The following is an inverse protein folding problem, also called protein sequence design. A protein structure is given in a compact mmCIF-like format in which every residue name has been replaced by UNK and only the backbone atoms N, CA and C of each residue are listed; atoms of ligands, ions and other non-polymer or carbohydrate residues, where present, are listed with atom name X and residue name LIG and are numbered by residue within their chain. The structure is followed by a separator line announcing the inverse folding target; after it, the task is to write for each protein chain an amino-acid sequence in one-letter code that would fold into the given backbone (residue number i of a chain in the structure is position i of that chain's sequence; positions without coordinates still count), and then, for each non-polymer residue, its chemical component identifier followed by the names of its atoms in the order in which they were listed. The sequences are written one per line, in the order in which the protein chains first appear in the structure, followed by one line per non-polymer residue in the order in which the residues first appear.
data_IF_935349141901
#
_entry.id   IF_935349141901
#
_cell.length_a   1.000
_cell.length_b   1.000
_cell.length_c   1.000
_cell.angle_alpha   90.00
_cell.angle_beta   90.00
_cell.angle_gamma   90.00
#
_symmetry.space_group_name_H-M   'P 1'
#
loop_
_entity.id
_entity.type
_entity.pdbx_description
1 polymer ?
#
# COMPACT_ATOMS: atom_id res chain seq x y z
N UNK A 1 -6.97 18.53 31.37
CA UNK A 1 -7.62 17.22 30.45
C UNK A 1 -6.39 16.84 30.13
N UNK A 2 -5.07 16.15 30.65
CA UNK A 2 -4.28 15.25 30.04
C UNK A 2 -3.56 14.82 30.93
N UNK A 3 -4.16 12.93 30.18
CA UNK A 3 -3.34 11.77 30.79
C UNK A 3 -3.85 10.91 29.54
N UNK A 4 -3.21 10.75 28.25
CA UNK A 4 -3.76 9.55 28.01
C UNK A 4 -3.02 9.09 26.59
N UNK A 5 -1.84 9.26 26.33
CA UNK A 5 -0.80 8.88 25.17
C UNK A 5 0.51 8.38 25.38
N UNK A 6 0.41 7.78 27.15
CA UNK A 6 1.82 7.47 27.37
C UNK A 6 2.23 5.88 27.35
N UNK A 7 1.14 5.35 27.21
CA UNK A 7 0.99 3.92 27.41
C UNK A 7 1.28 2.87 26.38
N UNK A 8 1.67 3.34 25.53
CA UNK A 8 2.13 2.56 23.91
C UNK A 8 2.94 2.21 23.13
N UNK A 9 4.32 2.94 24.03
CA UNK A 9 5.52 2.43 23.39
C UNK A 9 6.79 2.14 24.27
N UNK A 10 6.43 1.19 25.09
CA UNK A 10 7.00 0.69 25.87
C UNK A 10 6.63 -1.26 25.42
N UNK A 11 6.22 -1.49 24.65
CA UNK A 11 6.28 -2.96 24.67
C UNK A 11 6.75 -4.06 23.47
N UNK A 12 8.01 -3.43 22.80
CA UNK A 12 8.96 -4.08 21.62
C UNK A 12 10.22 -3.86 21.99
N UNK A 13 10.57 -4.00 22.92
CA UNK A 13 12.09 -4.44 22.84
C UNK A 13 12.17 -6.24 23.99
N UNK A 14 12.96 -7.02 23.16
CA UNK A 14 12.84 -8.42 23.72
C UNK A 14 12.12 -9.62 23.14
N UNK A 15 12.38 -9.75 22.12
CA UNK A 15 12.69 -11.43 22.38
C UNK A 15 13.35 -11.56 21.01
N UNK A 16 14.92 -11.22 21.48
CA UNK A 16 15.95 -12.25 20.76
C UNK A 16 15.47 -13.66 21.18
N UNK A 17 15.25 -14.40 19.99
CA UNK A 17 15.33 -15.95 19.92
C UNK A 17 16.17 -16.19 18.74
N UNK A 18 17.56 -16.69 19.04
CA UNK A 18 18.15 -17.35 18.18
C UNK A 18 17.34 -18.47 17.24
N UNK A 19 17.30 -18.32 15.97
CA UNK A 19 17.32 -20.01 15.10
C UNK A 19 18.16 -19.85 14.38
N UNK A 20 19.71 -20.27 14.86
CA UNK A 20 20.59 -20.53 14.36
C UNK A 20 20.18 -22.21 13.70
N UNK A 21 19.73 -21.96 12.60
CA UNK A 21 19.61 -22.96 12.25
C UNK A 21 21.02 -23.70 11.17
N UNK A 22 21.72 -24.82 12.62
CA UNK A 22 23.22 -25.50 12.08
C UNK A 22 22.26 -26.56 11.09
N UNK A 23 22.90 -25.73 9.89
CA UNK A 23 22.94 -26.91 8.93
C UNK A 23 23.87 -28.15 9.28
N UNK A 24 23.64 -28.89 9.82
CA UNK A 24 25.28 -30.21 9.42
C UNK A 24 25.03 -30.66 8.45
N UNK A 25 26.07 -30.45 7.56
CA UNK A 25 25.86 -31.04 6.28
C UNK A 25 26.47 -32.40 6.46
N UNK A 26 25.81 -33.33 6.60
CA UNK A 26 25.70 -34.70 6.46
C UNK A 26 25.99 -35.38 4.88
N UNK A 27 26.85 -35.46 4.44
CA UNK A 27 27.16 -35.94 2.93
C UNK A 27 26.13 -37.71 2.81
N UNK A 28 25.55 -37.54 1.51
CA UNK A 28 25.01 -39.17 1.28
C UNK A 28 23.44 -39.11 0.63
N UNK A 29 23.20 -39.29 -0.37
CA UNK A 29 21.97 -39.82 -1.15
C UNK A 29 21.39 -38.81 -1.32
N UNK A 30 20.63 -39.00 -2.57
CA UNK A 30 19.52 -38.54 -3.39
C UNK A 30 18.00 -38.68 -2.05
N UNK A 31 17.28 -37.22 -1.41
CA UNK A 31 16.18 -37.42 -0.93
C UNK A 31 15.21 -35.96 -1.59
N UNK A 32 14.47 -35.89 -2.24
CA UNK A 32 13.66 -34.57 -2.23
C UNK A 32 13.23 -34.36 -0.67
N UNK A 33 13.46 -33.26 -0.52
CA UNK A 33 13.04 -32.61 1.04
C UNK A 33 11.51 -31.82 0.45
N UNK A 34 10.58 -32.17 0.92
CA UNK A 34 9.37 -31.56 1.00
C UNK A 34 9.48 -30.75 2.25
N UNK A 35 9.82 -29.56 2.12
CA UNK A 35 9.62 -28.34 2.83
C UNK A 35 8.28 -27.99 3.41
N UNK A 36 7.61 -28.17 4.36
CA UNK A 36 6.38 -28.05 4.67
C UNK A 36 6.43 -26.47 4.98
N UNK A 37 6.04 -25.46 4.34
CA UNK A 37 5.68 -24.29 4.77
C UNK A 37 5.09 -23.54 4.86
N UNK A 38 4.28 -23.64 6.08
CA UNK A 38 2.59 -23.14 6.69
C UNK A 38 2.46 -21.45 5.87
N UNK A 39 2.96 -21.38 4.66
CA UNK A 39 2.77 -20.32 4.20
C UNK A 39 2.33 -20.40 2.72
N UNK A 40 1.17 -19.77 2.11
CA UNK A 40 0.95 -20.24 0.89
C UNK A 40 1.93 -19.37 -0.51
N UNK A 41 2.55 -20.11 -0.72
CA UNK A 41 3.97 -19.89 -1.45
C UNK A 41 4.26 -21.01 -2.25
N UNK A 42 3.80 -21.76 -2.91
CA UNK A 42 4.45 -22.75 -3.72
C UNK A 42 5.58 -22.28 -4.93
N UNK A 43 6.79 -22.26 -4.74
CA UNK A 43 7.46 -21.86 -5.62
C UNK A 43 7.95 -22.97 -6.81
N UNK A 44 7.20 -22.92 -7.78
CA UNK A 44 7.77 -24.07 -8.92
C UNK A 44 9.12 -23.87 -9.35
N UNK A 45 9.70 -24.56 -8.72
CA UNK A 45 11.24 -24.64 -9.37
C UNK A 45 11.12 -25.02 -10.30
N UNK A 46 11.54 -24.85 -11.66
CA UNK A 46 11.08 -25.54 -12.69
C UNK A 46 12.75 -26.38 -12.53
N UNK A 47 13.50 -27.52 -12.39
CA UNK A 47 14.62 -27.87 -13.40
C UNK A 47 14.32 -28.29 -14.45
N UNK A 48 14.64 -27.12 -15.07
CA UNK A 48 14.73 -27.49 -17.05
C UNK A 48 16.33 -28.08 -17.17
N UNK A 49 16.09 -29.37 -17.22
CA UNK A 49 18.12 -29.82 -17.32
C UNK A 49 18.59 -29.53 -18.05
N UNK A 50 20.24 -29.33 -17.15
CA UNK A 50 21.83 -30.33 -17.69
C UNK A 50 22.05 -29.72 -19.57
N UNK A 51 22.93 -28.51 -19.13
CA UNK A 51 24.42 -28.88 -19.88
C UNK A 51 25.64 -28.56 -18.91
N UNK A 52 26.21 -29.74 -18.96
CA UNK A 52 27.45 -29.81 -18.34
C UNK A 52 28.69 -28.89 -18.90
N UNK A 53 29.40 -28.30 -17.99
CA UNK A 53 30.64 -27.54 -18.26
C UNK A 53 30.86 -26.45 -17.45
N UNK A 54 31.52 -25.49 -17.15
CA UNK A 54 32.91 -24.93 -16.57
C UNK A 54 32.32 -23.54 -15.85
N UNK A 55 32.86 -23.52 -14.73
CA UNK A 55 33.34 -22.41 -14.02
C UNK A 55 32.26 -20.86 -13.39
N UNK A 56 31.72 -20.98 -11.87
CA UNK A 56 32.28 -19.88 -11.64
C UNK A 56 31.77 -18.52 -11.80
N UNK A 57 30.62 -18.46 -11.99
CA UNK A 57 29.86 -17.16 -11.62
C UNK A 57 28.10 -17.15 -11.30
N UNK A 58 28.00 -17.10 -10.13
CA UNK A 58 26.93 -17.13 -9.83
C UNK A 58 26.35 -15.74 -10.23
N UNK A 59 25.52 -15.21 -11.03
CA UNK A 59 24.98 -14.39 -11.37
C UNK A 59 23.47 -14.43 -11.06
N UNK A 60 22.77 -13.71 -9.94
CA UNK A 60 21.49 -13.56 -9.34
C UNK A 60 20.23 -12.65 -10.65
N UNK A 61 20.13 -13.73 -11.65
CA UNK A 61 19.00 -13.25 -12.31
C UNK A 61 18.02 -13.41 -11.04
N UNK A 62 17.38 -12.27 -11.24
CA UNK A 62 16.25 -11.87 -9.72
C UNK A 62 14.99 -12.25 -9.58
N UNK A 63 14.42 -12.40 -8.38
CA UNK A 63 13.56 -12.57 -8.32
C UNK A 63 12.20 -12.26 -8.89
N UNK A 64 12.11 -13.45 -9.76
CA UNK A 64 10.48 -13.61 -10.75
C UNK A 64 9.63 -13.34 -10.38
N UNK A 65 8.54 -11.98 -10.13
CA UNK A 65 7.56 -11.81 -9.45
C UNK A 65 6.58 -13.01 -8.69
N UNK A 66 6.62 -12.95 -7.66
CA UNK A 66 6.10 -13.80 -6.56
C UNK A 66 4.37 -13.28 -7.19
N UNK A 67 3.65 -14.01 -7.76
CA UNK A 67 2.65 -13.67 -8.09
C UNK A 67 1.45 -13.91 -7.05
N UNK A 68 0.98 -13.45 -6.21
CA UNK A 68 0.42 -13.66 -4.45
C UNK A 68 -0.95 -14.10 -4.75
N UNK A 69 -0.89 -15.45 -4.71
CA UNK A 69 -2.43 -16.16 -5.18
C UNK A 69 -3.43 -15.95 -3.94
N UNK A 70 -4.15 -15.32 -4.82
CA UNK A 70 -5.36 -14.76 -4.08
C UNK A 70 -6.17 -16.05 -3.05
N UNK A 71 -6.53 -16.22 -1.68
CA UNK A 71 -7.23 -17.26 -1.49
C UNK A 71 -8.79 -16.92 -2.03
N UNK A 72 -8.93 -18.44 -2.19
CA UNK A 72 -10.25 -18.62 -1.86
C UNK A 72 -11.41 -17.82 -1.86
N UNK A 73 -11.83 -17.11 -0.22
CA UNK A 73 -12.51 -15.72 0.05
C UNK A 73 -12.46 -15.23 -0.86
N UNK A 74 -10.68 -14.45 -1.24
CA UNK A 74 -10.72 -13.19 -1.75
C UNK A 74 -11.26 -13.15 -3.51
N UNK A 75 -10.95 -14.10 -3.64
CA UNK A 75 -11.37 -14.56 -5.28
C UNK A 75 -12.90 -14.56 -5.38
N UNK A 76 -13.97 -15.14 -4.19
CA UNK A 76 -15.22 -14.61 -4.30
C UNK A 76 -15.67 -13.17 -4.23
N UNK A 77 -14.74 -12.72 -3.40
CA UNK A 77 -14.97 -11.04 -3.26
C UNK A 77 -14.79 -10.54 -4.56
N UNK A 78 -13.19 -11.22 -5.14
CA UNK A 78 -13.39 -10.29 -6.77
C UNK A 78 -14.26 -10.02 -7.30
N UNK A 79 -15.05 -11.49 -7.83
CA UNK A 79 -15.91 -11.50 -8.39
C UNK A 79 -17.14 -11.23 -8.33
N UNK A 80 -17.73 -10.91 -6.96
CA UNK A 80 -18.76 -9.67 -6.12
C UNK A 80 -18.51 -8.66 -6.86
N UNK A 81 -17.19 -7.88 -6.51
CA UNK A 81 -17.21 -6.74 -6.90
C UNK A 81 -16.87 -6.33 -8.36
N UNK A 82 -16.37 -7.22 -9.11
CA UNK A 82 -16.68 -7.28 -10.51
C UNK A 82 -17.95 -7.09 -11.13
N UNK A 83 -18.75 -8.01 -10.67
CA UNK A 83 -20.09 -7.86 -10.84
C UNK A 83 -20.98 -6.90 -10.14
N UNK A 84 -21.07 -6.33 -9.11
CA UNK A 84 -21.20 -4.94 -8.86
C UNK A 84 -20.99 -3.93 -9.86
N UNK A 85 -19.84 -3.43 -9.69
CA UNK A 85 -18.82 -2.33 -10.87
C UNK A 85 -19.31 -2.33 -12.36
N UNK A 86 -19.24 -4.07 -12.71
CA UNK A 86 -20.12 -3.79 -14.61
C UNK A 86 -21.53 -3.36 -14.59
N UNK A 87 -22.53 -3.65 -13.26
CA UNK A 87 -23.73 -3.60 -13.43
C UNK A 87 -23.79 -2.27 -13.43
N UNK A 88 -23.31 -1.48 -12.08
CA UNK A 88 -23.29 0.18 -12.08
C UNK A 88 -22.58 0.74 -13.32
N UNK A 89 -21.61 0.29 -13.80
CA UNK A 89 -20.90 0.86 -15.55
C UNK A 89 -22.44 0.98 -16.29
N UNK A 90 -23.08 -0.56 -16.34
CA UNK A 90 -23.91 -0.92 -17.26
C UNK A 90 -25.60 0.29 -17.40
N UNK A 91 -25.66 0.90 -15.76
CA UNK A 91 -26.78 1.79 -15.68
C UNK A 91 -26.10 2.88 -15.67
N UNK A 92 -24.56 3.17 -16.17
CA UNK A 92 -23.95 4.58 -16.01
C UNK A 92 -24.10 5.03 -14.51
N UNK A 93 -23.99 4.78 -13.72
CA UNK A 93 -23.83 5.17 -12.06
C UNK A 93 -22.87 4.67 -12.19
N UNK A 94 -21.60 4.05 -12.32
CA UNK A 94 -20.29 4.95 -12.48
C UNK A 94 -19.62 4.17 -12.95
N UNK A 95 -18.45 5.58 -13.35
CA UNK A 95 -16.90 5.21 -14.13
C UNK A 95 -15.80 5.82 -13.63
N UNK A 96 -15.23 4.80 -13.86
CA UNK A 96 -13.63 5.82 -13.15
C UNK A 96 -12.62 4.18 -12.61
N UNK A 97 -11.54 4.65 -12.02
CA UNK A 97 -10.87 3.14 -11.41
C UNK A 97 -11.44 2.57 -9.85
N UNK A 98 -11.36 1.30 -9.63
CA UNK A 98 -11.58 0.92 -7.96
C UNK A 98 -9.99 -0.10 -8.09
N UNK A 99 -9.68 0.34 -7.01
CA UNK A 99 -8.27 -0.32 -6.25
C UNK A 99 -9.05 -0.91 -4.82
N UNK A 100 -8.93 -2.32 -4.84
CA UNK A 100 -9.24 -2.79 -3.56
C UNK A 100 -8.30 -4.02 -3.04
N UNK A 101 -7.82 -3.39 -1.55
CA UNK A 101 -6.95 -3.98 -1.02
C UNK A 101 -7.22 -4.67 0.26
N UNK A 102 -7.00 -6.15 0.71
CA UNK A 102 -6.98 -6.38 1.48
C UNK A 102 -5.88 -7.08 2.29
N UNK A 103 -5.45 -6.83 3.56
CA UNK A 103 -4.21 -6.91 4.45
C UNK A 103 -2.73 -7.13 3.45
N UNK A 104 -2.81 -6.01 3.01
CA UNK A 104 -1.59 -5.98 1.64
C UNK A 104 -1.34 -6.48 0.21
N UNK A 105 -2.39 -7.10 -0.18
CA UNK A 105 -3.01 -8.24 -1.00
C UNK A 105 -3.70 -7.52 -1.88
N UNK A 106 -3.48 -6.80 -3.23
CA UNK A 106 -4.81 -6.57 -3.98
C UNK A 106 -5.76 -7.58 -4.42
N UNK A 107 -7.01 -7.29 -4.50
CA UNK A 107 -8.01 -8.13 -4.24
C UNK A 107 -7.88 -7.46 -5.73
N UNK A 108 -8.63 -6.07 -6.09
CA UNK A 108 -9.15 -5.87 -7.37
C UNK A 108 -7.97 -4.33 -7.59
N UNK A 109 -7.68 -4.31 -8.98
CA UNK A 109 -7.04 -3.24 -9.52
C UNK A 109 -7.71 -3.03 -11.08
N UNK A 110 -8.99 -1.93 -11.67
CA UNK A 110 -9.37 -2.34 -12.42
C UNK A 110 -9.59 -1.03 -13.16
N UNK A 111 -9.99 -0.46 -13.92
CA UNK A 111 -10.76 0.90 -14.81
C UNK A 111 -12.21 0.31 -15.61
N UNK A 112 -12.72 1.01 -15.47
CA UNK A 112 -14.50 1.34 -15.35
C UNK A 112 -14.94 2.08 -16.20
N UNK A 113 -15.66 1.39 -17.43
CA UNK A 113 -16.40 3.03 -18.62
C UNK A 113 -15.32 3.49 -19.10
N UNK A 114 -15.76 4.61 -19.20
CA UNK A 114 -15.13 5.84 -20.69
C UNK A 114 -14.11 6.83 -19.44
N UNK A 115 -12.86 7.02 -19.49
CA UNK A 115 -12.16 8.30 -19.10
C UNK A 115 -12.54 9.67 -19.83
N UNK A 116 -12.57 9.85 -21.15
CA UNK A 116 -13.10 10.80 -21.83
C UNK A 116 -14.13 9.87 -22.99
N UNK A 117 -14.94 10.82 -23.03
CA UNK A 117 -15.95 10.04 -24.00
C UNK A 117 -15.62 10.43 -25.26
N UNK A 118 -15.45 12.05 -25.48
CA UNK A 118 -15.21 12.60 -26.50
C UNK A 118 -13.85 11.97 -27.49
N UNK A 119 -13.03 11.71 -26.68
CA UNK A 119 -11.74 11.37 -27.12
C UNK A 119 -12.10 9.37 -27.10
N UNK A 120 -12.70 8.66 -26.57
CA UNK A 120 -13.18 7.99 -26.69
C UNK A 120 -11.80 6.70 -26.01
N UNK A 121 -11.92 7.54 -24.46
CA UNK A 121 -10.42 7.14 -24.06
C UNK A 121 -10.88 6.10 -22.93
N UNK A 122 -10.66 4.47 -22.09
CA UNK A 122 -10.88 3.97 -21.70
C UNK A 122 -10.83 3.99 -20.38
N UNK A 123 -11.39 3.92 -19.30
CA UNK A 123 -10.79 4.15 -17.64
C UNK A 123 -9.15 2.58 -18.25
N UNK A 124 -8.37 3.46 -17.21
CA UNK A 124 -7.14 2.27 -16.83
C UNK A 124 -6.85 2.26 -15.33
N UNK A 125 -6.59 1.37 -14.72
CA UNK A 125 -5.62 1.61 -13.14
C UNK A 125 -5.16 2.35 -13.21
N UNK A 126 -3.87 3.22 -14.36
CA UNK A 126 -3.10 3.95 -14.37
C UNK A 126 -3.40 5.62 -14.72
N UNK A 127 -4.53 5.55 -15.11
CA UNK A 127 -5.21 6.96 -15.21
C UNK A 127 -4.92 7.84 -14.05
N UNK A 128 -4.63 9.31 -14.54
CA UNK A 128 -4.85 10.07 -13.18
C UNK A 128 -6.08 10.96 -13.38
N UNK A 129 -6.82 11.03 -11.79
CA UNK A 129 -7.71 11.35 -11.86
C UNK A 129 -7.61 13.21 -10.81
N UNK A 130 -8.35 13.80 -11.20
CA UNK A 130 -8.12 15.09 -10.27
C UNK A 130 -9.24 14.59 -8.76
N UNK A 131 -8.55 14.89 -7.98
CA UNK A 131 -8.97 13.90 -6.71
C UNK A 131 -9.70 15.29 -5.36
N UNK A 132 -9.82 16.35 -6.00
CA UNK A 132 -10.84 17.24 -5.39
C UNK A 132 -10.31 17.35 -3.52
N UNK A 133 -11.17 17.61 -3.18
CA UNK A 133 -10.97 17.73 -1.73
C UNK A 133 -10.50 16.58 -0.94
N UNK A 134 -10.01 15.72 -1.48
CA UNK A 134 -8.79 14.85 -0.78
C UNK A 134 -7.81 15.52 -0.90
N UNK A 135 -7.09 16.34 -1.46
CA UNK A 135 -6.17 16.78 -1.41
C UNK A 135 -6.09 17.85 -0.47
N UNK A 136 -6.53 18.27 0.38
CA UNK A 136 -6.54 18.55 1.78
C UNK A 136 -5.90 17.79 3.44
N UNK A 137 -6.33 16.51 2.57
CA UNK A 137 -5.89 15.55 3.72
C UNK A 137 -4.03 15.82 3.31
N UNK A 138 -3.19 15.85 1.72
CA UNK A 138 -1.96 15.76 1.52
C UNK A 138 -1.98 17.19 2.56
N UNK A 139 -2.71 18.10 2.14
CA UNK A 139 -2.10 19.65 2.54
C UNK A 139 -1.86 19.63 4.31
N UNK A 140 -2.85 19.29 4.78
CA UNK A 140 -2.79 18.79 5.90
C UNK A 140 -2.05 18.24 6.69
N UNK A 141 -1.44 17.16 5.73
CA UNK A 141 -0.19 16.23 6.87
C UNK A 141 0.47 17.36 6.08
N UNK A 142 1.35 18.25 4.73
CA UNK A 142 1.98 18.74 5.33
C UNK A 142 2.31 20.32 5.85
N UNK A 143 1.28 20.52 6.69
CA UNK A 143 1.41 21.53 7.64
C UNK A 143 1.72 20.60 9.26
N UNK A 144 1.21 19.07 9.10
CA UNK A 144 1.86 18.52 10.60
C UNK A 144 3.60 18.16 10.45
N UNK A 145 3.72 17.91 9.29
CA UNK A 145 5.42 17.59 9.30
C UNK A 145 5.94 18.93 9.68
N UNK A 146 5.38 20.46 9.01
CA UNK A 146 6.24 21.49 9.45
C UNK A 146 6.09 21.70 11.18
N UNK A 147 4.84 21.19 11.78
CA UNK A 147 4.50 21.42 13.26
C UNK A 147 5.76 20.47 13.46
N UNK A 148 5.70 19.21 13.50
CA UNK A 148 7.00 18.23 14.19
C UNK A 148 7.89 19.07 14.05
N UNK A 149 8.30 19.78 12.96
CA UNK A 149 9.86 20.16 12.68
C UNK A 149 9.97 21.22 13.69
N UNK A 150 9.09 21.69 14.56
CA UNK A 150 8.76 23.29 15.12
C UNK A 150 8.87 24.46 14.09
N UNK A 151 8.42 24.29 13.20
CA UNK A 151 8.18 25.73 12.11
C UNK A 151 7.32 26.14 11.86
N UNK A 152 5.77 25.60 12.57
CA UNK A 152 5.14 26.41 12.99
C UNK A 152 4.35 25.87 14.32
N UNK A 153 3.69 26.71 14.88
CA UNK A 153 2.37 26.23 15.99
C UNK A 153 0.73 25.99 15.22
N UNK A 154 0.19 24.97 15.60
CA UNK A 154 -1.22 24.94 15.62
C UNK A 154 -1.69 25.98 15.76
N UNK A 155 -1.61 26.77 17.19
CA UNK A 155 -1.75 27.82 18.22
C UNK A 155 -1.99 29.05 17.28
N UNK A 156 -0.83 29.13 16.41
CA UNK A 156 -0.41 30.32 15.86
C UNK A 156 -1.34 31.36 14.97
N UNK A 157 -2.06 32.60 14.87
CA UNK A 157 -2.46 33.14 14.06
C UNK A 157 -2.19 33.28 12.64
N UNK A 158 -3.27 33.14 12.29
CA UNK A 158 -3.14 33.53 10.61
C UNK A 158 -2.69 34.93 10.27
N UNK A 159 -2.42 36.17 11.15
CA UNK A 159 -1.82 37.18 10.97
C UNK A 159 -0.38 37.35 10.96
N UNK A 160 -0.01 35.79 11.61
CA UNK A 160 1.63 35.80 11.80
C UNK A 160 2.51 35.32 10.40
N UNK A 161 1.63 35.02 9.47
CA UNK A 161 1.74 34.44 7.99
C UNK A 161 1.53 35.50 7.17
N UNK A 162 0.24 35.96 7.17
CA UNK A 162 -0.36 37.04 6.33
C UNK A 162 -0.97 38.16 6.63
N UNK A 163 0.13 39.29 7.39
CA UNK A 163 0.03 40.38 8.01
C UNK A 163 -1.31 41.22 7.76
N UNK A 164 -1.55 41.19 6.38
CA UNK A 164 -2.39 41.61 5.59
C UNK A 164 -4.06 40.96 5.58
N UNK A 165 -4.36 40.35 6.06
CA UNK A 165 -5.03 39.26 6.04
C UNK A 165 -6.26 39.54 6.97
N UNK A 166 -7.87 40.59 6.85
CA UNK A 166 -8.47 40.64 7.23
C UNK A 166 -8.93 39.81 8.33
N UNK A 167 -9.08 40.18 9.54
CA UNK A 167 -8.98 39.51 11.22
C UNK A 167 -8.15 38.08 11.07
N UNK A 168 -7.21 38.05 10.73
CA UNK A 168 -6.45 37.36 10.68
C UNK A 168 -5.79 36.94 12.29
N UNK A 169 -5.88 37.94 12.63
CA UNK A 169 -5.38 37.33 14.47
C UNK A 169 -6.74 36.89 15.37
N UNK A 170 -8.25 36.84 14.21
CA UNK A 170 -8.81 35.73 15.21
C UNK A 170 -8.87 34.34 15.17
N UNK A 171 -8.20 33.87 13.31
CA UNK A 171 -8.51 32.52 12.98
C UNK A 171 -6.74 32.38 13.60
N UNK A 172 -6.93 31.24 13.79
CA UNK A 172 -5.99 29.92 14.11
C UNK A 172 -5.19 29.08 13.15
N UNK A 173 -4.19 28.15 13.15
CA UNK A 173 -3.78 27.50 12.06
C UNK A 173 -4.78 26.21 12.18
N UNK A 174 -5.16 26.18 13.53
CA UNK A 174 -5.85 24.65 13.80
C UNK A 174 -7.40 25.07 13.41
N UNK A 175 -7.83 26.30 13.32
CA UNK A 175 -9.14 26.04 12.65
C UNK A 175 -9.01 25.69 11.18
N UNK A 176 -8.07 26.57 10.60
CA UNK A 176 -8.03 26.51 8.92
C UNK A 176 -8.00 25.15 8.56
N UNK A 177 -7.08 24.29 9.58
CA UNK A 177 -7.22 22.59 9.31
C UNK A 177 -8.60 21.70 9.48
N UNK A 178 -8.95 22.00 10.29
CA UNK A 178 -10.49 21.57 11.39
C UNK A 178 -11.72 22.49 10.72
N UNK A 179 -11.82 23.24 10.11
CA UNK A 179 -12.79 24.26 9.44
C UNK A 179 -13.85 24.87 10.77
N UNK A 180 -13.10 25.20 11.47
CA UNK A 180 -13.90 25.40 12.62
C UNK A 180 -13.95 27.11 13.02
#
# INVERSE_FOLDING_TARGET
MSERVGYMLKKFSIILISAMCICSISAGTSASAKINVKSSCLCNISKSGYNHYLKNNYKWNGITSCKSYLSKEDQQIKIKLEEYLNAAVKHNNFQGVALVEKEGKVILSKGYGMADYENIIPNTSSIRFAIGSITKQFTAMAIMQLYERGRLKLDDKLSKYYPDFPRGNEITIHQLLSHT
#
